data_IF_917073463380
#
_entry.id   IF_917073463380
#
_cell.length_a   1.000
_cell.length_b   1.000
_cell.length_c   1.000
_cell.angle_alpha   90.00
_cell.angle_beta   90.00
_cell.angle_gamma   90.00
#
_symmetry.space_group_name_H-M   'P 1'
#
loop_
_entity.id
_entity.type
_entity.pdbx_description
1 polymer ?
#
# COMPACT_ATOMS: atom_id res chain seq x y z
N UNK A 1 -26.60 -21.02 -41.82
CA UNK A 1 -25.05 -21.71 -40.53
C UNK A 1 -24.54 -21.15 -40.08
N UNK A 2 -24.85 -20.81 -38.75
CA UNK A 2 -25.01 -19.26 -37.82
C UNK A 2 -24.01 -20.05 -36.54
N UNK A 3 -22.70 -19.50 -36.95
CA UNK A 3 -21.64 -19.31 -36.16
C UNK A 3 -22.01 -18.23 -34.94
N UNK A 4 -22.91 -17.90 -34.35
CA UNK A 4 -22.76 -16.66 -33.13
C UNK A 4 -21.67 -16.91 -32.27
N UNK A 5 -20.92 -16.17 -32.39
CA UNK A 5 -19.51 -16.20 -31.74
C UNK A 5 -20.38 -15.20 -30.47
N UNK A 6 -20.86 -15.72 -29.15
CA UNK A 6 -20.74 -14.80 -27.90
C UNK A 6 -19.48 -14.10 -27.67
N UNK A 7 -19.18 -12.77 -27.88
CA UNK A 7 -18.50 -11.98 -27.59
C UNK A 7 -18.46 -11.76 -25.70
N UNK A 8 -17.78 -12.93 -25.22
CA UNK A 8 -17.25 -12.80 -23.77
C UNK A 8 -16.81 -11.30 -23.05
N UNK A 9 -18.06 -10.91 -22.07
CA UNK A 9 -17.51 -9.44 -21.72
C UNK A 9 -16.07 -9.55 -21.35
N UNK A 10 -15.01 -8.52 -21.80
CA UNK A 10 -13.74 -8.88 -21.47
C UNK A 10 -13.85 -8.04 -20.62
N UNK A 11 -13.77 -8.38 -19.37
CA UNK A 11 -14.17 -7.65 -18.05
C UNK A 11 -12.76 -7.14 -18.05
N UNK A 12 -13.09 -6.14 -18.14
CA UNK A 12 -12.26 -4.42 -17.46
C UNK A 12 -11.54 -4.53 -16.32
N UNK A 13 -10.42 -5.24 -16.40
CA UNK A 13 -9.58 -5.75 -15.55
C UNK A 13 -9.09 -3.92 -15.12
N UNK A 14 -9.66 -3.31 -14.48
CA UNK A 14 -9.36 -2.26 -13.36
C UNK A 14 -7.86 -2.36 -12.41
N UNK A 15 -7.07 -1.48 -13.95
CA UNK A 15 -5.70 -1.50 -14.00
C UNK A 15 -5.64 -0.92 -12.41
N UNK A 16 -4.39 -2.03 -11.48
CA UNK A 16 -4.86 -1.76 -10.10
C UNK A 16 -3.77 -0.61 -9.74
N UNK A 17 -4.36 0.72 -9.46
CA UNK A 17 -3.29 2.03 -9.71
C UNK A 17 -2.56 2.00 -8.43
N UNK A 18 -3.05 0.86 -7.28
CA UNK A 18 -2.49 0.89 -6.09
C UNK A 18 -0.23 1.05 -5.95
N UNK A 19 -0.09 2.06 -5.93
CA UNK A 19 1.49 2.58 -5.96
C UNK A 19 1.91 2.88 -4.59
N UNK A 20 3.38 2.31 -4.00
CA UNK A 20 3.66 2.93 -2.99
C UNK A 20 4.08 4.48 -3.76
N UNK A 21 3.57 5.13 -1.94
CA UNK A 21 4.23 6.13 -1.67
C UNK A 21 5.41 6.73 -1.06
N UNK A 22 6.11 5.94 -0.65
CA UNK A 22 7.38 6.13 0.17
C UNK A 22 7.94 6.48 -1.17
N UNK A 23 9.29 7.23 -1.28
CA UNK A 23 10.34 7.61 -1.96
C UNK A 23 11.20 6.54 -2.68
N UNK A 24 11.64 6.74 -3.82
CA UNK A 24 12.29 5.38 -4.24
C UNK A 24 11.94 3.93 -3.68
N UNK A 25 10.67 4.09 -3.70
CA UNK A 25 10.04 2.86 -3.70
C UNK A 25 9.12 2.24 -4.78
N UNK A 26 9.13 2.05 -5.82
CA UNK A 26 8.73 1.20 -7.30
C UNK A 26 7.72 0.35 -6.74
N UNK A 27 7.22 0.24 -5.98
CA UNK A 27 5.94 -1.09 -5.64
C UNK A 27 4.97 -1.10 -6.07
N UNK A 28 4.42 -1.79 -7.29
CA UNK A 28 3.09 -1.32 -7.92
C UNK A 28 2.02 -2.27 -7.16
N UNK A 29 0.99 -2.51 -7.23
CA UNK A 29 -0.75 -3.15 -6.60
C UNK A 29 -0.40 -4.39 -7.64
N UNK A 30 1.13 -5.43 -7.25
CA UNK A 30 0.88 -6.87 -7.49
C UNK A 30 0.25 -7.54 -6.87
N UNK A 31 0.24 -9.25 -6.71
CA UNK A 31 -0.90 -9.98 -6.35
C UNK A 31 -0.29 -10.85 -5.11
N UNK A 32 0.95 -10.31 -4.53
CA UNK A 32 1.79 -10.89 -3.75
C UNK A 32 1.86 -9.61 -2.17
N UNK A 33 1.66 -8.42 -3.09
CA UNK A 33 1.46 -7.09 -1.76
C UNK A 33 0.98 -6.27 -1.01
N UNK A 34 0.77 -6.29 0.19
CA UNK A 34 0.01 -5.42 0.81
C UNK A 34 0.03 -3.82 1.03
N UNK A 35 -0.67 -2.99 1.08
CA UNK A 35 -0.47 -1.55 1.25
C UNK A 35 -1.84 -1.24 2.41
N UNK A 36 -0.81 -0.64 3.19
CA UNK A 36 -1.05 0.20 4.61
C UNK A 36 -1.33 1.30 4.17
N UNK A 37 -2.78 1.75 4.97
CA UNK A 37 -2.97 3.23 4.89
C UNK A 37 -2.10 3.86 6.03
N UNK A 38 -2.06 5.43 5.95
CA UNK A 38 -1.65 6.25 7.03
C UNK A 38 -2.57 5.69 8.33
N UNK A 39 -1.93 6.17 9.38
CA UNK A 39 -2.98 5.78 10.68
C UNK A 39 -3.89 7.18 11.08
N UNK A 40 -4.90 7.41 11.49
CA UNK A 40 -5.82 8.27 11.58
C UNK A 40 -5.06 9.93 12.91
N UNK A 41 -4.27 8.85 13.93
CA UNK A 41 -3.72 9.21 15.03
C UNK A 41 -2.54 10.23 14.40
N UNK A 42 -2.67 11.35 14.54
CA UNK A 42 -1.56 12.24 14.16
C UNK A 42 0.08 12.39 14.83
N UNK A 43 0.15 11.41 15.98
CA UNK A 43 1.32 11.28 16.27
C UNK A 43 1.99 9.99 15.69
N UNK A 44 1.10 9.24 15.39
CA UNK A 44 1.67 7.96 14.66
C UNK A 44 1.97 8.55 13.11
N UNK A 45 0.90 9.56 12.46
CA UNK A 45 1.20 9.79 11.20
C UNK A 45 2.50 10.51 10.52
N UNK A 46 2.60 11.56 11.92
CA UNK A 46 3.81 11.80 11.72
C UNK A 46 5.66 10.88 12.05
N UNK A 47 5.26 10.25 12.91
CA UNK A 47 6.33 8.67 13.09
C UNK A 47 6.66 8.27 11.87
N UNK A 48 5.22 7.93 11.07
CA UNK A 48 5.36 7.27 9.80
C UNK A 48 5.82 8.51 8.48
N UNK A 49 5.58 9.90 8.66
CA UNK A 49 6.50 10.88 7.30
C UNK A 49 8.25 10.72 7.89
N UNK A 50 8.35 10.92 9.06
CA UNK A 50 9.57 11.07 9.29
C UNK A 50 10.27 9.73 8.87
N UNK A 51 9.97 8.68 9.02
CA UNK A 51 10.49 6.97 9.34
C UNK A 51 10.56 7.14 7.61
N UNK A 52 9.16 7.25 7.01
CA UNK A 52 9.31 6.83 5.26
C UNK A 52 10.29 8.41 4.60
N UNK A 53 10.23 8.90 5.32
CA UNK A 53 11.07 10.38 4.65
C UNK A 53 10.34 10.79 3.71
N UNK A 54 9.15 10.87 4.01
CA UNK A 54 8.17 11.75 2.61
C UNK A 54 8.03 13.12 3.24
N UNK A 55 8.64 14.01 2.29
CA UNK A 55 8.94 15.73 2.15
C UNK A 55 7.44 15.97 1.42
N UNK A 56 6.66 14.91 1.43
CA UNK A 56 5.19 15.78 0.81
C UNK A 56 4.33 15.50 1.65
N UNK A 57 2.99 16.57 1.09
CA UNK A 57 1.93 16.14 2.70
C UNK A 57 1.08 15.30 2.26
N UNK A 58 0.68 14.28 3.20
CA UNK A 58 0.37 13.01 3.29
C UNK A 58 -0.87 12.79 2.66
N UNK A 59 -1.33 12.80 1.41
CA UNK A 59 -2.70 12.36 1.38
C UNK A 59 -3.64 11.25 2.05
N UNK A 60 -5.09 11.31 2.65
CA UNK A 60 -5.61 10.21 3.20
C UNK A 60 -5.39 8.72 1.80
N UNK A 61 -5.22 9.02 0.72
CA UNK A 61 -5.39 8.16 -0.16
C UNK A 61 -4.05 7.36 -0.28
N UNK A 62 -2.87 7.61 0.15
CA UNK A 62 -1.59 7.13 -0.01
C UNK A 62 -1.33 5.85 0.80
N UNK A 63 -0.94 5.34 -0.35
CA UNK A 63 -0.46 3.91 0.63
C UNK A 63 0.90 3.51 0.94
N UNK A 64 1.47 2.78 1.84
CA UNK A 64 3.13 2.07 1.89
C UNK A 64 2.99 0.55 1.67
N UNK A 65 3.81 0.07 1.07
CA UNK A 65 3.73 -1.47 0.80
C UNK A 65 4.04 -2.37 2.11
N UNK A 66 3.64 -3.26 1.99
CA UNK A 66 4.32 -4.22 3.05
C UNK A 66 5.83 -4.49 3.33
N UNK A 67 6.47 -4.41 1.96
CA UNK A 67 8.09 -4.27 2.28
C UNK A 67 8.48 -3.31 3.17
N UNK A 68 7.91 -2.26 3.57
CA UNK A 68 8.28 -1.39 4.65
C UNK A 68 8.38 -1.70 5.89
N UNK A 69 7.25 -2.71 6.01
CA UNK A 69 7.06 -3.59 7.65
C UNK A 69 7.52 -4.41 7.25
N UNK A 70 7.56 -5.12 8.68
CA UNK A 70 8.55 -6.56 9.16
C UNK A 70 7.96 -7.17 9.43
N UNK A 71 7.23 -8.87 9.25
CA UNK A 71 6.16 -9.33 9.55
C UNK A 71 7.05 -9.67 11.12
N UNK A 72 7.83 -9.96 11.45
CA UNK A 72 8.39 -10.12 13.20
C UNK A 72 8.03 -8.90 13.83
N UNK A 73 7.60 -7.72 13.13
CA UNK A 73 7.22 -6.99 14.68
C UNK A 73 5.86 -6.70 14.81
N UNK A 74 4.87 -7.27 13.90
CA UNK A 74 3.81 -7.33 13.85
C UNK A 74 3.23 -8.00 14.83
N UNK A 75 2.65 -7.12 15.79
CA UNK A 75 2.33 -8.04 17.27
C UNK A 75 0.34 -7.31 17.10
N UNK A 76 0.06 -8.74 16.88
CA UNK A 76 -1.41 -9.14 16.30
C UNK A 76 -2.54 -8.42 17.43
N UNK A 77 -2.15 -7.81 18.17
CA UNK A 77 -3.33 -8.14 19.68
C UNK A 77 -2.64 -7.04 20.91
N UNK A 78 -2.31 -5.79 20.35
CA UNK A 78 -2.11 -4.68 21.84
C UNK A 78 -2.18 -3.44 20.97
N UNK A 79 -3.43 -2.43 21.32
CA UNK A 79 -4.12 -1.48 20.88
C UNK A 79 -3.15 -0.38 19.81
N UNK A 80 -2.10 -0.51 19.88
CA UNK A 80 -1.02 0.29 18.68
C UNK A 80 0.29 -0.21 18.88
N UNK A 81 0.60 0.38 17.53
CA UNK A 81 1.93 -0.14 17.06
C UNK A 81 2.26 -0.72 16.17
N UNK A 82 2.64 -0.17 14.68
CA UNK A 82 3.58 -0.38 13.62
C UNK A 82 4.80 -0.07 14.07
N UNK A 83 5.83 -0.64 13.90
CA UNK A 83 7.40 -0.48 13.97
C UNK A 83 7.47 -0.48 12.59
N UNK A 84 7.90 0.40 12.09
CA UNK A 84 8.60 0.96 10.87
C UNK A 84 9.78 0.73 10.54
N UNK A 85 10.16 -0.24 9.83
CA UNK A 85 11.86 0.01 9.79
C UNK A 85 11.84 0.04 8.18
N UNK A 86 12.52 1.07 8.14
CA UNK A 86 13.27 1.98 7.21
C UNK A 86 14.25 1.05 6.92
N UNK A 87 14.35 -0.09 5.63
CA UNK A 87 15.44 -0.90 4.88
C UNK A 87 15.43 0.59 3.99
N UNK A 88 16.73 1.04 4.23
CA UNK A 88 17.78 1.61 3.20
C UNK A 88 18.08 1.16 1.98
#
# INVERSE_FOLDING_TARGET
MDHDYIQKPVANKRRNTKYCCVPQCSTYGDSGISFHLFPKDKIMKKKWETALRIGKPISPAMRVCSHHFQASNYFPNSKYNYVLIILM
#
